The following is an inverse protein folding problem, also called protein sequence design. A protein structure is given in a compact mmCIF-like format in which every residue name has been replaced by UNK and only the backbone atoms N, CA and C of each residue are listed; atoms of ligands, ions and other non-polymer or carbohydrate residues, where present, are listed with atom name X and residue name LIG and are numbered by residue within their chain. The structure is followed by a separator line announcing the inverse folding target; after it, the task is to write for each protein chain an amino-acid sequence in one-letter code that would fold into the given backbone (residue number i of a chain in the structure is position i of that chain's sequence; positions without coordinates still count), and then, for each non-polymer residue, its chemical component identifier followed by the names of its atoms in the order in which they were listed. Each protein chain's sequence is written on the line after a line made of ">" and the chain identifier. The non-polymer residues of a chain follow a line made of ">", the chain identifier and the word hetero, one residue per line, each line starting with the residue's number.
data_IF_026586546143
#
_entry.id   IF_026586546143
#
_cell.length_a   1.000
_cell.length_b   1.000
_cell.length_c   1.000
_cell.angle_alpha   90.00
_cell.angle_beta   90.00
_cell.angle_gamma   90.00
#
_symmetry.space_group_name_H-M   'P 1'
#
loop_
_entity.id
_entity.type
_entity.pdbx_description
1 polymer ?
#
# COMPACT_ATOMS: atom_id res chain seq x y z
N UNK A 1 41.73 -3.41 -5.72
CA UNK A 1 41.05 -2.44 -6.76
C UNK A 1 39.35 -2.48 -6.81
N UNK A 2 38.88 -1.51 -7.10
CA UNK A 2 37.55 -1.67 -7.45
C UNK A 2 37.12 -1.28 -8.61
N UNK A 3 36.29 -2.40 -9.03
CA UNK A 3 35.95 -2.80 -10.71
C UNK A 3 34.85 -1.32 -10.74
N UNK A 4 35.79 -0.74 -11.46
CA UNK A 4 34.87 0.66 -11.74
C UNK A 4 33.75 0.15 -12.68
N UNK A 5 31.99 -0.01 -12.36
CA UNK A 5 31.28 -0.03 -13.36
C UNK A 5 31.15 0.67 -14.63
N UNK A 6 30.74 0.28 -16.02
CA UNK A 6 30.97 0.78 -16.97
C UNK A 6 29.88 1.35 -17.01
N UNK A 7 30.11 2.79 -18.11
CA UNK A 7 29.17 4.07 -17.57
C UNK A 7 27.68 3.80 -17.99
N UNK A 8 27.52 2.86 -18.55
CA UNK A 8 26.22 1.90 -19.02
C UNK A 8 25.61 1.22 -17.88
N UNK A 9 26.35 0.63 -17.51
CA UNK A 9 25.67 -0.15 -16.05
C UNK A 9 25.07 1.22 -14.91
N UNK A 10 26.37 2.06 -14.47
CA UNK A 10 25.97 3.08 -14.06
C UNK A 10 24.47 3.61 -14.19
N UNK A 11 24.19 4.20 -15.30
CA UNK A 11 22.85 4.39 -15.95
C UNK A 11 21.58 3.71 -15.62
N UNK A 12 21.73 2.02 -15.76
CA UNK A 12 21.14 1.08 -15.48
C UNK A 12 20.59 1.21 -14.22
N UNK A 13 21.60 0.89 -13.24
CA UNK A 13 21.30 1.12 -11.79
C UNK A 13 20.38 2.06 -11.46
N UNK A 14 21.50 3.30 -11.64
CA UNK A 14 20.22 4.60 -11.06
C UNK A 14 18.97 4.52 -11.50
N UNK A 15 18.63 4.11 -13.15
CA UNK A 15 17.43 3.61 -13.51
C UNK A 15 16.63 3.03 -12.43
N UNK A 16 17.39 1.94 -11.89
CA UNK A 16 16.29 0.81 -11.00
C UNK A 16 15.97 1.72 -10.09
N UNK A 17 17.28 1.81 -8.96
CA UNK A 17 17.05 2.31 -7.61
C UNK A 17 16.11 3.90 -7.89
N UNK A 18 16.12 4.44 -8.76
CA UNK A 18 14.74 5.53 -9.08
C UNK A 18 13.37 4.74 -8.72
N UNK A 19 13.08 3.56 -9.98
CA UNK A 19 12.03 2.74 -10.15
C UNK A 19 11.67 2.16 -8.72
N UNK A 20 12.53 1.64 -8.07
CA UNK A 20 12.48 1.13 -6.72
C UNK A 20 11.95 2.15 -5.84
N UNK A 21 12.59 2.95 -5.33
CA UNK A 21 12.09 4.30 -4.91
C UNK A 21 10.71 4.98 -4.96
N UNK A 22 10.15 4.97 -6.27
CA UNK A 22 8.87 5.27 -6.53
C UNK A 22 8.20 4.32 -6.19
N UNK A 23 7.86 2.96 -6.44
CA UNK A 23 7.70 1.98 -6.29
C UNK A 23 7.29 1.70 -4.38
N UNK A 24 8.10 1.68 -3.84
CA UNK A 24 7.72 1.98 -1.91
C UNK A 24 7.44 3.24 -1.42
N UNK A 25 7.69 3.93 -2.56
CA UNK A 25 6.57 5.31 -1.94
C UNK A 25 5.54 5.04 -2.18
N UNK A 26 4.92 4.77 -3.17
CA UNK A 26 3.62 4.53 -3.91
C UNK A 26 3.01 3.63 -3.29
N UNK A 27 3.73 2.36 -2.80
CA UNK A 27 2.94 1.15 -1.76
C UNK A 27 2.81 2.26 -0.44
N UNK A 28 3.74 2.67 -0.09
CA UNK A 28 3.67 3.64 1.58
C UNK A 28 2.56 4.28 1.70
N UNK A 29 2.55 5.38 0.46
CA UNK A 29 1.48 6.00 0.39
C UNK A 29 0.04 5.73 0.35
N UNK A 30 0.12 4.43 -0.62
CA UNK A 30 -1.53 3.95 -0.28
C UNK A 30 -1.95 3.17 0.93
N UNK A 31 -0.42 2.91 1.67
CA UNK A 31 -0.70 2.03 3.13
C UNK A 31 -1.22 2.90 3.91
N UNK A 32 -0.62 4.22 3.89
CA UNK A 32 -1.10 5.30 4.94
C UNK A 32 -2.20 5.60 4.64
N UNK A 33 -2.62 6.17 3.10
CA UNK A 33 -4.68 6.72 2.89
C UNK A 33 -5.21 5.24 3.03
N UNK A 34 -4.98 3.81 3.36
CA UNK A 34 -5.52 3.09 3.76
C UNK A 34 -6.21 3.12 5.63
N UNK A 35 -4.82 3.16 5.94
CA UNK A 35 -4.83 3.79 7.39
C UNK A 35 -5.28 4.87 7.72
N UNK A 36 -5.28 5.74 7.32
CA UNK A 36 -6.06 7.01 7.79
C UNK A 36 -7.67 7.91 7.27
N UNK A 37 -7.93 6.62 5.99
CA UNK A 37 -9.21 7.37 4.98
C UNK A 37 -10.24 5.75 5.24
N UNK A 38 -11.28 6.23 5.97
CA UNK A 38 -12.34 4.87 5.66
C UNK A 38 -12.99 5.05 4.18
N UNK A 39 -13.05 6.35 3.85
CA UNK A 39 -13.98 6.32 2.99
C UNK A 39 -13.11 5.81 1.39
N UNK A 40 -11.76 5.64 1.54
CA UNK A 40 -10.89 5.27 0.59
C UNK A 40 -10.35 3.74 0.81
N UNK A 41 -10.92 3.43 2.13
CA UNK A 41 -11.21 1.82 2.07
C UNK A 41 -12.28 1.18 1.48
N UNK A 42 -13.35 1.64 1.49
CA UNK A 42 -14.92 1.78 1.23
C UNK A 42 -14.37 1.85 -0.59
N UNK A 43 -13.49 2.95 -0.97
CA UNK A 43 -13.41 2.78 -2.57
C UNK A 43 -13.03 1.61 -2.80
N UNK A 44 -11.93 1.11 -1.76
CA UNK A 44 -11.15 0.17 -2.42
C UNK A 44 -11.99 -1.40 -1.95
N UNK A 45 -12.70 -1.40 -1.29
CA UNK A 45 -14.13 -2.65 -1.25
C UNK A 45 -14.08 -2.77 -2.77
N UNK A 46 -14.69 -1.63 -3.01
CA UNK A 46 -16.05 -1.88 -4.51
C UNK A 46 -14.77 -2.00 -6.01
N UNK A 47 -13.51 -1.56 -5.68
CA UNK A 47 -12.25 -1.40 -7.01
C UNK A 47 -11.67 -2.62 -6.85
N UNK A 48 -10.82 -2.64 -5.66
CA UNK A 48 -9.71 -3.68 -5.40
C UNK A 48 -9.74 -4.27 -4.26
N UNK A 49 -11.22 -5.42 -4.08
CA UNK A 49 -11.04 -6.18 -2.49
C UNK A 49 -10.10 -6.85 -2.24
N UNK A 50 -8.87 -7.44 -2.83
CA UNK A 50 -8.21 -8.60 -2.76
C UNK A 50 -7.22 -7.26 -1.99
N UNK A 51 -6.85 -6.70 -2.70
CA UNK A 51 -5.61 -5.08 -2.26
C UNK A 51 -6.06 -5.17 -0.38
N UNK A 52 -7.32 -4.38 -0.42
CA UNK A 52 -7.81 -4.33 1.26
C UNK A 52 -8.20 -5.50 2.09
N UNK A 53 -8.22 -6.59 1.23
CA UNK A 53 -7.81 -7.54 2.38
C UNK A 53 -6.31 -7.81 2.94
N UNK A 54 -5.30 -7.98 2.09
CA UNK A 54 -3.98 -7.66 1.93
C UNK A 54 -4.16 -6.83 3.29
N UNK A 55 -4.32 -5.45 3.74
CA UNK A 55 -4.15 -4.59 4.09
C UNK A 55 -4.91 -5.07 5.55
N UNK A 56 -6.17 -5.63 5.36
CA UNK A 56 -6.47 -6.00 6.88
C UNK A 56 -5.70 -6.99 7.44
N UNK A 57 -5.33 -7.65 6.89
CA UNK A 57 -4.17 -8.84 7.20
C UNK A 57 -3.10 -8.28 8.01
N UNK A 58 -2.65 -7.66 7.12
CA UNK A 58 -1.61 -6.67 7.83
C UNK A 58 -1.48 -5.84 9.28
N UNK A 59 -2.22 -5.39 9.07
CA UNK A 59 -2.87 -4.58 10.47
C UNK A 59 -3.35 -5.51 11.71
N UNK A 60 -3.94 -6.46 11.17
CA UNK A 60 -4.31 -7.51 11.71
C UNK A 60 -3.11 -8.57 12.94
N UNK A 61 -2.52 -8.69 11.94
CA UNK A 61 -0.89 -9.07 12.39
C UNK A 61 0.02 -8.39 12.96
N UNK A 62 -0.14 -7.30 12.92
CA UNK A 62 0.34 -6.05 13.48
C UNK A 62 -0.24 -6.07 15.19
N UNK A 63 -1.46 -6.45 15.26
CA UNK A 63 -2.09 -6.62 16.61
C UNK A 63 -2.99 -5.28 16.46
N UNK A 64 -3.89 -4.94 15.14
CA UNK A 64 -4.57 -3.68 15.19
C UNK A 64 -6.26 -4.43 15.00
N UNK A 65 -6.63 -5.07 15.79
CA UNK A 65 -7.92 -6.08 15.10
C UNK A 65 -9.32 -4.87 15.62
N UNK A 66 -10.52 -4.91 14.95
CA UNK A 66 -11.90 -4.29 14.74
C UNK A 66 -11.88 -3.26 13.84
N UNK A 67 -10.86 -2.68 12.97
CA UNK A 67 -10.95 -1.80 12.23
C UNK A 67 -11.99 -2.67 11.04
N UNK A 68 -11.86 -3.94 10.52
CA UNK A 68 -12.50 -3.93 9.76
C UNK A 68 -14.18 -4.43 10.05
N UNK A 69 -14.58 -4.64 11.02
CA UNK A 69 -15.46 -4.52 11.58
C UNK A 69 -16.49 -3.18 11.63
N UNK A 70 -15.52 -2.62 12.18
CA UNK A 70 -15.97 -1.01 12.27
C UNK A 70 -16.22 -0.43 10.49
N UNK A 71 -15.58 -0.27 9.54
CA UNK A 71 -16.04 -0.80 8.18
C UNK A 71 -16.96 -1.51 7.82
N UNK A 72 -17.23 -2.39 8.36
CA UNK A 72 -18.51 -3.47 7.61
C UNK A 72 -19.53 -2.56 8.38
N UNK A 73 -19.34 -2.06 9.20
CA UNK A 73 -21.49 -1.82 10.66
C UNK A 73 -21.55 -0.06 9.64
N UNK A 74 -20.15 0.44 9.50
CA UNK A 74 -20.35 1.98 8.78
C UNK A 74 -20.85 1.85 7.46
N UNK A 75 -20.58 0.84 6.66
CA UNK A 75 -20.89 0.94 5.05
C UNK A 75 -22.21 -0.10 5.23
N UNK A 76 -22.76 -0.98 5.95
CA UNK A 76 -24.25 -1.47 6.16
C UNK A 76 -24.92 -0.24 6.58
N UNK A 77 -24.56 0.68 7.50
CA UNK A 77 -25.48 1.50 7.97
C UNK A 77 -25.74 2.79 7.31
N UNK A 78 -24.85 2.89 6.30
CA UNK A 78 -24.56 4.16 5.31
C UNK A 78 -25.37 3.46 3.82
N UNK A 79 -25.87 2.92 3.60
CA UNK A 79 -26.64 2.15 2.81
C UNK A 79 -28.43 1.91 3.38
N UNK A 80 -28.66 2.39 4.77
CA UNK A 80 -30.31 2.65 4.90
C UNK A 80 -30.44 3.82 5.47
#
# INVERSE_FOLDING_TARGET
>A
MARTMEPVAKKIFKGVLVAELLGVFGAYFLFNKMNTSQDFRQTMSKKFPFILEVYYKSIEKSGMYGVREQDQEKWLNSKN
#
